data_IF_617951491209
#
_entry.id   IF_617951491209
#
_cell.length_a   1.000
_cell.length_b   1.000
_cell.length_c   1.000
_cell.angle_alpha   90.00
_cell.angle_beta   90.00
_cell.angle_gamma   90.00
#
_symmetry.space_group_name_H-M   'P 1'
#
loop_
_entity.id
_entity.type
_entity.pdbx_description
1 polymer ?
#
# COMPACT_ATOMS: atom_id res chain seq x y z
N UNK A 1 -4.36 -14.30 -9.13
CA UNK A 1 -5.50 -13.42 -8.14
C UNK A 1 -5.38 -12.12 -9.41
N UNK A 2 -6.52 -11.67 -9.28
CA UNK A 2 -6.48 -10.47 -10.38
C UNK A 2 -6.03 -9.56 -9.45
N UNK A 3 -5.81 -7.95 -9.90
CA UNK A 3 -5.63 -6.98 -9.13
C UNK A 3 -5.32 -5.91 -10.22
N UNK A 4 -6.02 -4.41 -9.88
CA UNK A 4 -6.09 -3.10 -10.06
C UNK A 4 -5.30 -1.90 -9.69
N UNK A 5 -4.55 -1.75 -11.14
CA UNK A 5 -3.27 -0.97 -11.17
C UNK A 5 -4.69 0.53 -10.70
N UNK A 6 -4.36 1.42 -9.94
CA UNK A 6 -4.64 3.00 -10.13
C UNK A 6 -3.31 3.80 -9.79
N UNK A 7 -3.79 4.76 -10.40
CA UNK A 7 -3.13 6.32 -10.35
C UNK A 7 -3.87 6.96 -9.47
N UNK A 8 -3.73 7.46 -8.26
CA UNK A 8 -4.54 8.18 -7.15
C UNK A 8 -5.87 7.45 -7.05
N UNK A 9 -7.17 7.37 -7.20
CA UNK A 9 -7.91 6.79 -7.20
C UNK A 9 -8.32 6.12 -8.58
N UNK A 10 -8.03 6.70 -9.87
CA UNK A 10 -8.78 6.23 -11.04
C UNK A 10 -7.56 4.96 -11.47
N UNK A 11 -8.88 3.89 -11.73
CA UNK A 11 -8.20 2.73 -12.33
C UNK A 11 -7.49 3.18 -13.42
N UNK A 12 -6.50 2.07 -13.68
CA UNK A 12 -5.86 2.00 -14.90
C UNK A 12 -5.74 0.91 -16.22
N UNK A 13 -6.34 -0.05 -15.10
CA UNK A 13 -6.70 -1.63 -15.88
C UNK A 13 -6.78 -2.66 -14.63
N UNK A 14 -6.74 -3.86 -15.21
CA UNK A 14 -6.55 -5.06 -14.45
C UNK A 14 -5.32 -5.90 -14.71
N UNK A 15 -5.08 -6.38 -13.45
CA UNK A 15 -3.40 -7.42 -13.50
C UNK A 15 -4.04 -8.65 -13.66
N UNK A 16 -3.80 -9.81 -14.11
CA UNK A 16 -3.19 -10.81 -13.38
C UNK A 16 -2.04 -11.30 -13.19
N UNK A 17 -2.11 -11.07 -11.40
CA UNK A 17 -1.01 -11.38 -10.53
C UNK A 17 -0.81 -12.39 -10.60
N UNK A 18 0.55 -12.92 -10.84
CA UNK A 18 1.28 -13.63 -10.09
C UNK A 18 2.37 -13.79 -9.62
N UNK A 19 3.15 -14.65 -8.64
CA UNK A 19 4.51 -14.94 -8.33
C UNK A 19 5.41 -14.55 -9.42
N UNK A 20 6.69 -13.77 -9.51
CA UNK A 20 7.40 -13.63 -10.75
C UNK A 20 8.68 -14.23 -10.07
N UNK A 21 9.10 -13.70 -9.19
CA UNK A 21 10.31 -14.18 -8.29
C UNK A 21 10.17 -14.02 -7.13
N UNK A 22 10.07 -15.53 -6.16
CA UNK A 22 9.84 -15.85 -4.71
C UNK A 22 10.70 -15.28 -3.87
N UNK A 23 12.37 -15.62 -4.36
CA UNK A 23 13.77 -15.16 -3.83
C UNK A 23 13.72 -13.55 -3.72
N UNK A 24 13.42 -12.71 -4.54
CA UNK A 24 13.46 -11.21 -4.39
C UNK A 24 12.03 -10.50 -4.23
N UNK A 25 10.77 -11.60 -4.22
CA UNK A 25 9.69 -10.61 -3.53
C UNK A 25 8.85 -10.05 -4.79
N UNK A 26 9.40 -10.91 -5.84
CA UNK A 26 8.45 -9.99 -7.02
C UNK A 26 7.51 -10.64 -7.55
N UNK A 27 6.73 -9.83 -7.11
CA UNK A 27 5.14 -10.49 -7.98
C UNK A 27 5.12 -8.95 -9.09
N UNK A 28 3.93 -9.40 -10.18
CA UNK A 28 3.52 -8.95 -11.32
C UNK A 28 2.18 -10.01 -12.34
N UNK A 29 2.36 -9.34 -13.76
CA UNK A 29 1.33 -9.89 -14.27
C UNK A 29 1.18 -8.89 -15.54
N UNK A 30 0.72 -9.24 -16.68
CA UNK A 30 0.44 -8.39 -17.84
C UNK A 30 -0.83 -7.87 -17.36
N UNK A 31 -1.11 -6.06 -17.53
CA UNK A 31 -1.92 -5.51 -17.84
C UNK A 31 -2.78 -5.54 -18.62
N UNK A 32 -4.31 -5.62 -18.43
CA UNK A 32 -5.57 -5.13 -19.08
C UNK A 32 -5.65 -3.81 -19.09
N UNK A 33 -4.49 -2.68 -20.46
CA UNK A 33 -5.26 -1.48 -19.63
C UNK A 33 -6.94 -1.08 -20.00
N UNK A 34 -7.07 0.19 -19.35
CA UNK A 34 -8.54 0.59 -19.79
C UNK A 34 -8.45 2.01 -20.56
N UNK A 35 -8.84 3.02 -21.10
CA UNK A 35 -9.00 4.23 -21.83
C UNK A 35 -7.76 5.20 -20.54
N UNK A 36 -8.23 5.30 -19.35
CA UNK A 36 -7.43 5.97 -18.53
C UNK A 36 -5.70 5.77 -18.46
N UNK A 37 -5.45 4.41 -18.67
CA UNK A 37 -4.37 4.13 -18.76
C UNK A 37 -3.89 4.52 -19.71
N UNK A 38 -3.98 4.65 -21.16
CA UNK A 38 -3.62 5.37 -22.00
C UNK A 38 -3.31 6.94 -22.43
N UNK A 39 -4.38 7.34 -21.97
CA UNK A 39 -4.15 8.90 -21.10
C UNK A 39 -2.57 9.21 -20.71
N UNK A 40 -2.15 8.37 -19.92
CA UNK A 40 -0.97 8.23 -19.14
C UNK A 40 0.32 7.37 -19.74
N UNK A 41 0.00 6.48 -20.73
CA UNK A 41 1.10 6.18 -21.24
C UNK A 41 2.21 6.75 -21.95
N UNK A 42 2.07 7.82 -22.52
CA UNK A 42 3.22 8.89 -22.71
C UNK A 42 4.52 9.07 -21.66
N UNK A 43 3.57 9.04 -20.37
CA UNK A 43 4.24 9.24 -19.38
C UNK A 43 5.26 8.05 -18.82
N UNK A 44 4.70 6.70 -19.22
CA UNK A 44 5.15 5.56 -18.80
C UNK A 44 6.05 5.10 -19.96
N UNK A 45 5.85 5.04 -21.19
CA UNK A 45 6.90 5.04 -22.25
C UNK A 45 8.08 6.60 -21.99
N UNK A 46 8.24 7.18 -21.83
CA UNK A 46 8.90 7.70 -21.65
C UNK A 46 9.83 8.34 -20.07
N UNK A 47 9.38 7.64 -19.64
CA UNK A 47 10.05 6.97 -18.14
C UNK A 47 10.90 5.67 -18.17
N UNK A 48 10.56 4.83 -19.37
CA UNK A 48 11.31 3.48 -18.86
C UNK A 48 12.75 4.06 -18.69
N UNK A 49 13.54 2.75 -17.89
CA UNK A 49 14.65 2.83 -17.57
C UNK A 49 14.95 3.93 -17.25
N UNK A 50 14.19 4.91 -16.31
CA UNK A 50 14.42 6.15 -15.66
C UNK A 50 13.81 6.08 -14.53
N UNK A 51 14.67 6.23 -13.37
CA UNK A 51 13.93 7.29 -12.12
C UNK A 51 13.88 8.40 -12.55
N UNK A 52 12.48 8.91 -12.53
CA UNK A 52 11.37 9.88 -13.04
C UNK A 52 10.71 10.37 -11.94
N UNK A 53 10.38 11.68 -11.55
CA UNK A 53 9.53 12.01 -10.40
C UNK A 53 7.71 12.42 -11.27
N UNK A 54 7.78 12.48 -12.80
CA UNK A 54 6.44 12.51 -13.29
C UNK A 54 5.93 10.98 -12.54
N UNK A 55 6.83 9.70 -12.77
CA UNK A 55 6.21 8.53 -12.01
C UNK A 55 5.26 8.33 -10.48
N UNK A 56 5.99 9.36 -10.00
CA UNK A 56 5.98 9.32 -8.84
C UNK A 56 4.78 10.35 -8.11
N UNK A 57 4.64 11.13 -9.05
CA UNK A 57 3.37 12.51 -8.87
C UNK A 57 2.36 11.10 -9.32
N UNK A 58 2.32 9.97 -10.27
CA UNK A 58 1.20 8.85 -10.33
C UNK A 58 0.69 8.73 -9.02
N UNK A 59 1.01 8.20 -8.42
CA UNK A 59 0.88 8.01 -6.60
C UNK A 59 -0.05 6.59 -7.20
N UNK A 60 1.32 5.85 -7.72
CA UNK A 60 0.49 4.26 -7.89
C UNK A 60 -0.06 3.30 -7.18
N UNK A 61 -1.26 2.49 -7.06
CA UNK A 61 -1.42 1.67 -6.20
C UNK A 61 -1.80 0.86 -6.81
N UNK A 62 -1.90 -0.65 -5.95
CA UNK A 62 -2.38 -1.92 -6.74
C UNK A 62 -3.45 -2.41 -5.68
N UNK A 63 -4.17 -2.91 -5.95
CA UNK A 63 -5.00 -3.33 -5.24
C UNK A 63 -5.27 -5.13 -5.81
N UNK A 64 -5.64 -6.00 -5.12
CA UNK A 64 -5.70 -7.49 -5.43
C UNK A 64 -7.33 -7.84 -5.04
N UNK A 65 -7.97 -8.66 -5.70
CA UNK A 65 -9.44 -8.80 -5.84
C UNK A 65 -9.86 -9.28 -4.55
N UNK A 66 -8.83 -9.31 -3.66
CA UNK A 66 -9.76 -9.68 -2.32
C UNK A 66 -9.40 -8.37 -1.27
N UNK A 67 -9.01 -7.31 -1.76
CA UNK A 67 -9.47 -6.03 -1.08
C UNK A 67 -7.83 -5.89 -0.39
N UNK A 68 -6.49 -6.54 -0.93
CA UNK A 68 -5.15 -6.05 -0.21
C UNK A 68 -4.79 -5.07 -0.88
N UNK A 69 -3.52 -4.19 -0.38
CA UNK A 69 -3.18 -3.65 -1.56
C UNK A 69 -1.72 -4.15 -0.89
N UNK A 70 -1.08 -3.75 -1.99
CA UNK A 70 0.80 -4.42 -1.95
C UNK A 70 1.53 -3.47 -2.11
N UNK A 71 2.36 -3.53 -1.40
CA UNK A 71 3.30 -2.30 -0.82
C UNK A 71 4.74 -2.40 -2.20
N UNK A 72 4.31 -1.34 -3.26
CA UNK A 72 6.23 -1.46 -4.38
C UNK A 72 6.90 -0.86 -3.22
N UNK A 73 8.20 -1.99 -2.29
CA UNK A 73 8.98 -1.47 -1.53
C UNK A 73 9.81 -0.87 -2.46
N UNK A 74 10.49 -1.82 -3.74
CA UNK A 74 11.28 -1.34 -4.85
C UNK A 74 10.88 -1.12 -5.84
N UNK A 75 9.53 -0.15 -5.75
CA UNK A 75 8.88 0.87 -6.82
C UNK A 75 8.26 0.03 -7.79
N UNK A 76 7.55 0.38 -8.73
CA UNK A 76 6.36 -0.04 -10.19
C UNK A 76 7.89 -0.21 -10.82
N UNK A 77 8.04 -1.44 -11.80
CA UNK A 77 8.12 -1.76 -13.20
C UNK A 77 7.12 -1.95 -14.42
N UNK A 78 6.80 -0.81 -14.78
CA UNK A 78 5.92 -1.20 -16.10
C UNK A 78 6.37 -0.87 -17.33
N UNK A 79 6.79 -2.19 -18.05
CA UNK A 79 6.89 -2.23 -19.38
C UNK A 79 5.73 -2.14 -20.30
N UNK A 80 5.79 -1.04 -20.88
CA UNK A 80 5.21 -1.06 -22.09
C UNK A 80 5.97 -0.34 -23.30
N UNK A 81 6.26 -1.01 -23.97
CA UNK A 81 7.07 -0.78 -25.22
C UNK A 81 6.32 -0.16 -26.74
N UNK A 82 6.88 0.45 -27.61
CA UNK A 82 5.89 0.82 -28.87
C UNK A 82 6.22 -0.54 -29.62
N UNK A 83 7.36 -1.64 -29.83
CA UNK A 83 7.33 -2.59 -30.38
C UNK A 83 6.02 -3.71 -30.11
N UNK A 84 5.81 -3.63 -28.96
CA UNK A 84 4.93 -4.84 -28.52
C UNK A 84 3.80 -4.09 -27.66
N UNK A 85 3.03 -2.94 -28.81
CA UNK A 85 2.09 -2.42 -28.16
C UNK A 85 0.59 -2.77 -26.92
N UNK A 86 0.40 -4.16 -27.42
CA UNK A 86 -0.59 -4.92 -27.00
C UNK A 86 -0.04 -5.91 -25.88
N UNK A 87 1.27 -5.53 -24.96
CA UNK A 87 1.89 -5.96 -24.14
C UNK A 87 2.64 -5.39 -22.86
N UNK A 88 1.93 -5.25 -22.10
CA UNK A 88 1.98 -4.36 -21.14
C UNK A 88 2.82 -5.45 -19.83
N UNK A 89 3.66 -5.04 -19.76
CA UNK A 89 3.89 -6.09 -17.82
C UNK A 89 4.17 -4.86 -17.10
N UNK A 90 3.64 -5.27 -16.02
CA UNK A 90 3.86 -4.83 -14.35
C UNK A 90 4.45 -6.04 -13.14
N UNK A 91 5.57 -4.97 -12.97
CA UNK A 91 5.73 -6.18 -11.56
C UNK A 91 6.77 -4.88 -10.09
N UNK A 92 6.32 -5.60 -9.41
CA UNK A 92 6.12 -4.93 -8.28
C UNK A 92 7.50 -6.29 -6.81
N UNK A 93 8.43 -5.44 -7.16
CA UNK A 93 9.90 -5.29 -6.65
C UNK A 93 9.66 -5.69 -5.32
N UNK A 94 10.00 -6.41 -4.05
CA UNK A 94 10.05 -6.24 -3.17
C UNK A 94 8.75 -6.02 -2.22
N UNK A 95 7.78 -6.92 -3.18
CA UNK A 95 6.21 -6.64 -2.61
C UNK A 95 6.20 -6.95 -1.47
N UNK A 96 4.93 -6.63 -0.31
CA UNK A 96 5.20 -7.37 0.74
C UNK A 96 3.48 -7.78 0.60
N UNK A 97 3.42 -9.01 0.16
CA UNK A 97 2.87 -10.20 -0.32
C UNK A 97 2.66 -11.19 0.41
N UNK A 98 2.57 -11.23 1.91
CA UNK A 98 2.48 -12.36 3.15
C UNK A 98 1.30 -13.44 2.76
N UNK A 99 1.72 -14.26 2.39
CA UNK A 99 0.74 -15.93 2.48
C UNK A 99 -0.36 -15.44 1.17
N UNK A 100 -0.58 -14.34 0.71
CA UNK A 100 -1.52 -13.57 -0.36
C UNK A 100 -1.68 -14.73 -1.63
N UNK A 101 -1.06 -14.77 -2.13
CA UNK A 101 -0.55 -15.68 -3.69
C UNK A 101 -0.39 -17.24 -3.16
N UNK A 102 -0.78 -17.75 -2.22
CA UNK A 102 -0.70 -18.92 -2.08
C UNK A 102 -1.43 -20.03 -2.93
N UNK A 103 -1.46 -21.16 -2.69
CA UNK A 103 -1.36 -22.44 -3.50
C UNK A 103 -3.24 -22.42 -2.37
N UNK A 104 -4.46 -21.85 -2.90
CA UNK A 104 -5.51 -21.68 -2.75
C UNK A 104 -6.51 -20.88 -3.81
N UNK A 105 -7.91 -21.18 -3.36
CA UNK A 105 -8.40 -20.09 -3.87
C UNK A 105 -7.94 -18.36 -3.12
N UNK A 106 -8.57 -17.47 -3.98
CA UNK A 106 -8.36 -15.83 -3.26
C UNK A 106 -9.11 -16.02 -1.88
N UNK A 107 -8.69 -16.41 -0.39
CA UNK A 107 -9.10 -15.86 0.57
C UNK A 107 -9.56 -14.37 0.75
N UNK A 108 -10.29 -13.83 1.44
CA UNK A 108 -10.53 -12.45 2.34
C UNK A 108 -9.48 -12.25 2.73
N UNK A 109 -9.03 -11.05 2.51
CA UNK A 109 -7.58 -10.28 3.14
C UNK A 109 -7.81 -10.00 4.95
N UNK A 110 -9.39 -9.76 5.06
CA UNK A 110 -9.05 -9.42 6.53
C UNK A 110 -10.73 -10.12 6.82
N UNK A 111 -11.43 -10.39 7.79
CA UNK A 111 -12.77 -10.50 8.69
C UNK A 111 -13.13 -9.82 9.59
N UNK A 112 -14.47 -9.80 9.52
CA UNK A 112 -15.23 -9.16 10.47
C UNK A 112 -14.15 -9.21 12.56
N UNK A 113 -13.84 -7.69 12.99
CA UNK A 113 -14.58 -6.98 12.44
C UNK A 113 -14.13 -5.90 11.90
N UNK A 114 -12.70 -6.57 11.01
CA UNK A 114 -11.81 -5.90 9.77
C UNK A 114 -12.65 -5.64 8.33
N UNK A 115 -12.17 -5.15 7.83
CA UNK A 115 -13.33 -4.52 6.42
C UNK A 115 -11.96 -3.88 5.75
N UNK A 116 -11.57 -4.50 4.08
CA UNK A 116 -10.73 -4.23 3.34
C UNK A 116 -11.16 -2.61 3.04
N UNK A 117 -9.99 -1.70 2.64
CA UNK A 117 -10.16 -0.42 2.07
C UNK A 117 -10.60 -0.12 0.63
N UNK A 118 -11.42 0.72 0.47
CA UNK A 118 -11.21 1.55 -0.85
C UNK A 118 -9.73 2.19 -1.01
N UNK A 119 -9.29 2.57 -2.36
CA UNK A 119 -8.61 3.39 -2.75
C UNK A 119 -8.79 4.86 -2.36
N UNK A 120 -9.78 5.27 -2.51
CA UNK A 120 -10.17 6.60 -1.70
C UNK A 120 -9.95 6.86 -0.21
N UNK A 121 -10.32 5.93 0.48
CA UNK A 121 -10.03 5.38 2.14
C UNK A 121 -9.02 5.34 2.15
N UNK A 122 -8.30 4.32 1.55
CA UNK A 122 -7.04 4.27 2.06
C UNK A 122 -6.05 5.56 1.52
N UNK A 123 -6.26 6.50 1.00
CA UNK A 123 -5.50 7.91 0.48
C UNK A 123 -5.80 8.73 1.88
N UNK A 124 -6.89 8.62 2.28
CA UNK A 124 -7.33 9.46 2.82
C UNK A 124 -6.57 8.95 4.57
N UNK A 125 -6.67 7.92 4.82
CA UNK A 125 -6.24 7.00 6.12
C UNK A 125 -4.78 7.79 6.30
N UNK A 126 -4.02 7.10 5.10
CA UNK A 126 -2.95 7.62 5.08
C UNK A 126 -2.15 9.21 4.87
N UNK A 127 -3.13 9.88 4.30
CA UNK A 127 -3.11 11.22 4.63
C UNK A 127 -3.19 12.14 6.13
N UNK A 128 -4.29 11.59 6.94
CA UNK A 128 -4.50 11.67 8.04
C UNK A 128 -3.16 11.69 9.01
N UNK A 129 -2.62 10.22 8.91
CA UNK A 129 -2.03 9.56 9.56
C UNK A 129 -0.32 10.37 9.09
N UNK A 130 -0.21 10.68 7.98
CA UNK A 130 1.00 11.32 7.33
C UNK A 130 0.88 13.22 8.10
N UNK A 131 -0.26 13.88 8.31
CA UNK A 131 -0.65 15.07 9.17
C UNK A 131 -0.23 15.17 10.04
N UNK A 132 -0.42 13.92 11.17
CA UNK A 132 0.03 14.35 12.32
C UNK A 132 1.31 13.82 12.77
N UNK A 133 2.46 12.91 11.47
CA UNK A 133 3.77 12.52 11.73
C UNK A 133 4.09 14.11 11.44
N UNK A 134 3.64 14.72 10.37
CA UNK A 134 4.48 15.89 10.21
C UNK A 134 4.86 16.82 10.99
N UNK A 135 3.87 17.12 12.33
CA UNK A 135 3.29 17.51 12.83
C UNK A 135 4.44 17.40 14.63
N UNK A 136 4.22 16.38 14.69
CA UNK A 136 5.56 16.09 15.54
C UNK A 136 6.84 15.80 15.03
N UNK A 137 7.21 15.87 13.36
CA UNK A 137 8.34 16.47 12.77
C UNK A 137 8.75 17.97 12.94
N UNK A 138 7.69 18.63 13.07
CA UNK A 138 7.91 20.46 13.33
C UNK A 138 8.54 20.41 14.83
N UNK A 139 7.65 19.84 15.44
CA UNK A 139 8.14 20.15 17.46
C UNK A 139 9.22 20.12 17.91
N UNK A 140 10.45 19.22 16.77
CA UNK A 140 11.25 18.70 17.03
C UNK A 140 11.30 17.56 18.61
N UNK A 141 10.01 16.86 19.42
CA UNK A 141 10.04 15.76 19.88
C UNK A 141 10.34 14.23 19.41
N UNK A 142 11.41 14.43 18.55
CA UNK A 142 11.01 13.18 17.59
C UNK A 142 12.54 12.14 17.35
N UNK A 143 13.30 12.41 18.25
CA UNK A 143 14.54 10.87 17.73
C UNK A 143 14.08 9.92 18.35
N UNK A 144 12.89 9.52 19.39
CA UNK A 144 12.62 8.29 19.48
C UNK A 144 11.53 8.13 19.68
N UNK A 145 10.33 8.58 18.65
CA UNK A 145 9.26 8.40 18.16
C UNK A 145 8.74 7.37 17.37
N UNK A 146 8.01 5.96 17.78
CA UNK A 146 8.26 4.61 16.66
C UNK A 146 7.88 5.64 15.08
N UNK A 147 6.90 6.39 15.11
CA UNK A 147 6.85 6.53 13.76
C UNK A 147 7.63 7.45 12.61
N UNK A 148 8.41 8.10 13.34
CA UNK A 148 9.47 8.86 13.21
C UNK A 148 10.20 8.22 11.76
N UNK A 149 10.33 7.21 12.40
CA UNK A 149 11.48 6.36 11.38
C UNK A 149 11.07 5.01 10.50
N UNK A 150 9.38 5.28 10.50
CA UNK A 150 8.70 3.90 9.76
C UNK A 150 7.72 5.10 8.39
N UNK A 151 7.53 4.36 7.55
CA UNK A 151 6.57 4.56 6.69
C UNK A 151 5.79 3.75 6.81
N UNK A 152 4.14 4.25 6.57
CA UNK A 152 2.72 3.52 6.58
C UNK A 152 2.02 3.55 5.32
N UNK A 153 1.66 2.51 5.08
CA UNK A 153 0.75 1.79 3.87
C UNK A 153 -0.70 1.51 4.78
N UNK A 154 -1.93 2.10 4.45
CA UNK A 154 -3.46 1.65 5.04
C UNK A 154 -3.85 0.62 3.85
N UNK A 155 -4.18 -0.90 4.97
CA UNK A 155 -4.40 -1.91 4.75
C UNK A 155 -5.39 -1.99 4.79
N UNK A 156 -6.44 -2.29 5.58
CA UNK A 156 -8.02 -2.03 6.31
C UNK A 156 -7.95 -1.01 7.54
N UNK A 157 -9.54 -1.21 7.84
CA UNK A 157 -10.16 -0.46 8.97
C UNK A 157 -10.78 -1.41 9.62
N UNK A 158 -10.77 -1.33 10.56
CA UNK A 158 -11.79 -1.44 11.88
C UNK A 158 -13.05 -0.75 11.67
N UNK A 159 -14.09 -1.46 11.58
CA UNK A 159 -15.42 -1.52 11.22
C UNK A 159 -16.04 -0.52 12.36
N UNK A 160 -16.22 -0.79 13.46
CA UNK A 160 -16.30 0.07 14.75
C UNK A 160 -15.93 0.75 15.30
N UNK A 161 -14.72 1.30 14.83
CA UNK A 161 -13.90 2.31 15.60
C UNK A 161 -13.53 3.22 14.32
N UNK A 162 -12.56 4.23 14.56
CA UNK A 162 -11.40 5.00 13.76
C UNK A 162 -9.81 4.00 13.41
N UNK A 163 -9.81 2.75 13.88
CA UNK A 163 -8.39 2.14 13.89
C UNK A 163 -8.40 1.66 12.57
N UNK A 164 -7.15 1.77 11.80
CA UNK A 164 -6.39 1.60 10.68
C UNK A 164 -5.33 0.54 11.05
N UNK A 165 -5.45 -0.21 10.18
CA UNK A 165 -4.58 -1.45 9.88
C UNK A 165 -3.08 -1.19 8.75
N UNK A 166 -2.17 -0.23 9.18
CA UNK A 166 -1.01 -0.39 8.33
C UNK A 166 0.15 -1.07 8.35
N UNK A 167 0.70 -1.18 7.30
CA UNK A 167 1.72 -2.31 6.64
C UNK A 167 2.97 -0.84 7.26
N UNK A 168 4.09 -1.52 8.41
CA UNK A 168 4.98 -0.41 8.43
C UNK A 168 6.11 -0.75 8.06
N UNK A 169 6.64 0.36 6.78
CA UNK A 169 8.15 -0.17 6.47
C UNK A 169 8.95 0.91 7.56
N UNK A 170 9.84 0.03 8.28
CA UNK A 170 10.95 0.11 9.47
C UNK A 170 11.99 -0.65 9.53
N UNK A 171 13.16 -0.18 9.72
CA UNK A 171 14.25 -1.04 10.28
C UNK A 171 14.23 -1.47 11.51
N UNK A 172 12.89 -1.89 12.22
CA UNK A 172 12.54 -2.67 13.24
C UNK A 172 11.99 -3.77 13.58
N UNK A 173 11.59 -4.94 14.07
CA UNK A 173 11.15 -5.64 13.88
C UNK A 173 9.80 -5.93 13.89
N UNK A 174 9.48 -4.66 14.17
CA UNK A 174 7.89 -4.82 13.58
C UNK A 174 7.19 -4.79 12.28
N UNK A 175 6.44 -4.99 11.55
CA UNK A 175 6.08 -4.63 10.35
C UNK A 175 4.54 -4.37 9.80
N UNK A 176 3.76 -4.42 11.42
CA UNK A 176 2.36 -3.69 11.65
C UNK A 176 1.76 -3.09 12.20
N UNK A 177 1.01 -2.06 12.26
CA UNK A 177 0.50 -1.18 13.12
C UNK A 177 -0.92 -1.01 13.12
N UNK A 178 -1.61 -0.88 14.01
CA UNK A 178 -2.95 -0.50 14.12
C UNK A 178 -2.43 0.82 14.80
N UNK A 179 -2.95 1.74 14.12
CA UNK A 179 -3.02 2.87 14.61
C UNK A 179 -4.29 3.78 14.43
N UNK A 180 -4.77 4.09 15.55
CA UNK A 180 -6.43 4.70 15.81
C UNK A 180 -6.01 6.18 15.47
N UNK A 181 -7.54 7.21 14.63
CA UNK A 181 -6.72 8.38 13.91
C UNK A 181 -8.15 8.96 14.55
N UNK A 182 -8.15 10.72 14.92
CA UNK A 182 -8.69 11.25 15.07
C UNK A 182 -9.68 12.10 14.61
N UNK A 183 -9.42 12.28 13.74
CA UNK A 183 -9.65 12.64 12.33
C UNK A 183 -10.27 14.63 12.59
N UNK A 184 -9.29 14.90 13.36
CA UNK A 184 -9.48 16.04 14.18
C UNK A 184 -9.39 18.05 13.10
N UNK A 185 -8.54 17.62 12.13
CA UNK A 185 -8.51 18.15 11.02
C UNK A 185 -7.19 19.29 11.52
N UNK A 186 -7.15 19.33 12.89
CA UNK A 186 -5.90 19.66 13.51
C UNK A 186 -4.72 18.43 14.29
N UNK A 187 -3.73 18.53 14.25
CA UNK A 187 -2.60 17.88 15.07
C UNK A 187 -3.31 17.58 16.36
N UNK A 188 -3.07 16.68 17.28
CA UNK A 188 -3.45 16.59 18.41
C UNK A 188 -2.42 17.00 19.41
N UNK A 189 -2.81 17.42 20.20
CA UNK A 189 -2.24 18.22 21.55
C UNK A 189 -1.08 17.44 22.60
N UNK A 190 -2.35 16.17 22.64
CA UNK A 190 -1.57 15.04 23.89
C UNK A 190 -0.55 14.22 22.58
N UNK A 191 1.01 14.29 23.21
CA UNK A 191 1.81 13.45 22.43
C UNK A 191 1.48 12.08 22.54
N UNK A 192 0.63 11.43 23.24
CA UNK A 192 0.63 10.00 23.07
C UNK A 192 -0.94 9.20 22.03
N UNK A 193 -1.04 10.32 21.08
CA UNK A 193 -1.95 10.34 20.34
C UNK A 193 -1.17 10.66 18.52
N UNK A 194 -1.46 10.05 17.92
CA UNK A 194 -2.17 8.48 17.37
C UNK A 194 -1.59 7.59 18.45
N UNK A 195 -2.88 7.02 18.94
CA UNK A 195 -2.32 5.37 19.67
C UNK A 195 -2.60 4.33 18.67
N UNK A 196 -1.33 3.93 19.28
CA UNK A 196 -0.35 2.83 18.07
C UNK A 196 0.17 1.44 18.92
N UNK A 197 -0.64 0.09 18.60
CA UNK A 197 0.12 -0.88 18.71
C UNK A 197 0.43 -1.18 17.41
N UNK A 198 1.79 -2.13 17.74
CA UNK A 198 2.89 -2.87 16.85
C UNK A 198 2.96 -4.30 16.80
N UNK A 199 2.83 -4.88 15.72
CA UNK A 199 2.72 -6.31 15.45
C UNK A 199 4.14 -6.58 14.24
N UNK A 200 4.42 -7.79 14.89
CA UNK A 200 5.80 -8.47 14.17
C UNK A 200 5.98 -8.89 12.89
N UNK A 201 4.39 -9.61 12.93
CA UNK A 201 3.77 -10.24 11.43
C UNK A 201 2.21 -10.01 11.53
N UNK A 202 1.77 -10.26 10.00
CA UNK A 202 0.42 -10.21 9.81
C UNK A 202 -0.06 -11.46 10.77
N UNK A 203 0.25 -12.88 10.73
CA UNK A 203 -0.17 -13.55 11.76
C UNK A 203 -0.22 -13.28 13.17
N UNK A 204 0.89 -12.47 13.66
CA UNK A 204 0.62 -11.92 15.08
C UNK A 204 -0.40 -10.78 15.36
N UNK A 205 -0.44 -9.93 14.13
CA UNK A 205 -2.06 -9.19 14.37
C UNK A 205 -3.29 -9.79 14.61
N UNK A 206 -3.25 -11.16 13.28
CA UNK A 206 -4.64 -11.73 13.83
C UNK A 206 -4.76 -12.46 14.89
N UNK A 207 -3.55 -13.33 15.58
CA UNK A 207 -3.61 -13.89 16.66
C UNK A 207 -4.53 -12.85 18.44
N UNK A 208 -4.19 -11.48 17.69
CA UNK A 208 -4.70 -10.37 18.61
C UNK A 208 -6.22 -10.00 18.81
N UNK A 209 -6.74 -10.72 17.77
CA UNK A 209 -8.46 -10.97 17.04
C UNK A 209 -9.18 -12.13 17.89
N UNK A 210 -8.53 -12.85 18.34
CA UNK A 210 -8.63 -14.05 19.71
C UNK A 210 -8.41 -14.17 20.52
N UNK A 211 -7.92 -13.22 21.23
CA UNK A 211 -8.18 -12.87 22.43
C UNK A 211 -8.94 -11.73 23.17
#
# INVERSE_FOLDING_TARGET
MKATLYSHTRPLGTIDMKIIDESMGVVGGILTPNKDYFSLQPIFRRCLGTQNNEIENLKLNIQLENGCFLQPLGGFSILDLRETPNVISVEIPGSNYFNIFGKGEPTTFVEEPWAPLTIDAKLEFEKELNKEINLFREKKQFSNHPFAQNQFYAMARHTPDDDALFYAVSNTECQFAVIHLTWTGTPEKDPTFPTSQFYKSFDDFKKSWEE
#
